data_IF_164063656669
#
_entry.id   IF_164063656669
#
_cell.length_a   1.000
_cell.length_b   1.000
_cell.length_c   1.000
_cell.angle_alpha   90.00
_cell.angle_beta   90.00
_cell.angle_gamma   90.00
#
_symmetry.space_group_name_H-M   'P 1'
#
loop_
_entity.id
_entity.type
_entity.pdbx_description
1 polymer ?
#
# COMPACT_ATOMS: atom_id res chain seq x y z
N UNK A 1 23.67 -19.46 -53.76
CA UNK A 1 22.54 -20.69 -54.01
C UNK A 1 21.63 -20.87 -52.59
N UNK A 2 20.72 -20.54 -52.89
CA UNK A 2 19.55 -20.98 -51.43
C UNK A 2 18.99 -22.42 -52.29
N UNK A 3 19.34 -22.77 -51.58
CA UNK A 3 18.58 -24.41 -51.19
C UNK A 3 17.21 -23.96 -50.51
N UNK A 4 16.54 -24.09 -52.18
CA UNK A 4 15.25 -24.50 -51.49
C UNK A 4 14.58 -26.04 -50.91
N UNK A 5 14.80 -26.71 -50.42
CA UNK A 5 14.70 -27.71 -49.40
C UNK A 5 13.45 -27.43 -48.35
N UNK A 6 12.53 -28.24 -48.42
CA UNK A 6 11.38 -28.19 -47.31
C UNK A 6 11.54 -28.83 -45.78
N UNK A 7 12.50 -27.71 -45.34
CA UNK A 7 12.35 -27.86 -43.98
C UNK A 7 11.68 -28.40 -42.89
N UNK A 8 11.50 -29.44 -41.97
CA UNK A 8 10.38 -29.30 -41.31
C UNK A 8 11.28 -28.81 -39.36
N UNK A 9 9.93 -28.04 -39.05
CA UNK A 9 10.43 -27.17 -37.75
C UNK A 9 9.87 -27.64 -36.91
N UNK A 10 10.28 -27.72 -35.75
CA UNK A 10 9.54 -28.64 -34.51
C UNK A 10 10.25 -27.63 -32.87
N UNK A 11 8.91 -26.64 -32.02
CA UNK A 11 9.92 -26.45 -31.13
C UNK A 11 9.75 -26.82 -29.87
N UNK A 12 10.37 -26.64 -28.80
CA UNK A 12 10.53 -27.80 -27.60
C UNK A 12 9.17 -27.68 -26.96
N UNK A 13 8.16 -27.11 -27.24
CA UNK A 13 6.65 -26.82 -26.56
C UNK A 13 5.75 -28.25 -27.54
N UNK A 14 6.31 -28.25 -28.38
CA UNK A 14 5.45 -29.55 -29.23
C UNK A 14 5.41 -28.80 -30.41
N UNK A 15 5.43 -27.14 -30.48
CA UNK A 15 4.92 -26.73 -32.05
C UNK A 15 5.51 -26.87 -33.02
N UNK A 16 4.53 -27.12 -34.35
CA UNK A 16 5.20 -27.52 -34.91
C UNK A 16 4.92 -26.09 -36.50
N UNK A 17 6.49 -25.88 -37.42
CA UNK A 17 6.25 -24.36 -38.02
C UNK A 17 7.02 -23.36 -37.85
N UNK A 18 7.81 -22.72 -38.55
CA UNK A 18 8.62 -21.85 -38.95
C UNK A 18 8.41 -20.54 -37.78
N UNK A 19 7.23 -20.47 -36.89
CA UNK A 19 6.93 -19.53 -35.86
C UNK A 19 6.04 -20.19 -34.98
N UNK A 20 6.85 -19.61 -33.91
CA UNK A 20 6.02 -19.75 -32.07
C UNK A 20 4.88 -18.59 -32.39
N UNK A 21 3.70 -18.72 -31.72
CA UNK A 21 2.87 -17.86 -31.20
C UNK A 21 2.82 -17.89 -29.95
N UNK A 22 2.21 -16.76 -29.10
CA UNK A 22 0.97 -16.57 -27.81
C UNK A 22 2.09 -17.37 -26.79
N UNK A 23 3.43 -17.53 -26.80
CA UNK A 23 4.21 -18.34 -25.53
C UNK A 23 4.70 -17.18 -24.52
N UNK A 24 4.51 -17.64 -23.42
CA UNK A 24 5.27 -17.07 -21.78
C UNK A 24 6.31 -17.14 -22.23
N UNK A 25 7.42 -16.32 -21.10
CA UNK A 25 8.58 -16.03 -20.93
C UNK A 25 9.23 -17.35 -20.58
N UNK A 26 10.58 -17.71 -21.19
CA UNK A 26 11.33 -19.00 -21.03
C UNK A 26 12.32 -19.53 -21.38
N UNK A 27 12.91 -20.48 -22.12
CA UNK A 27 13.91 -20.63 -23.24
C UNK A 27 13.30 -21.71 -23.98
N UNK A 28 13.03 -21.00 -25.43
CA UNK A 28 12.82 -21.85 -26.78
C UNK A 28 14.00 -22.97 -27.26
N UNK A 29 13.56 -23.93 -27.83
CA UNK A 29 14.55 -24.40 -28.56
C UNK A 29 13.79 -24.84 -29.94
N UNK A 30 14.67 -24.25 -31.38
CA UNK A 30 13.72 -24.81 -32.15
C UNK A 30 14.75 -25.74 -32.96
N UNK A 31 14.45 -26.80 -33.22
CA UNK A 31 14.71 -28.32 -34.28
C UNK A 31 14.52 -27.73 -35.73
N UNK A 32 15.47 -27.82 -36.68
CA UNK A 32 15.03 -27.61 -37.80
C UNK A 32 15.37 -29.04 -38.18
N UNK A 33 14.96 -29.74 -39.12
CA UNK A 33 15.50 -30.74 -40.15
C UNK A 33 15.07 -31.04 -41.41
N UNK A 34 16.93 -30.94 -42.04
CA UNK A 34 16.31 -31.07 -43.11
C UNK A 34 15.41 -32.32 -44.00
N UNK A 35 16.00 -32.90 -45.68
CA UNK A 35 15.23 -34.11 -46.44
C UNK A 35 16.21 -35.11 -45.61
N UNK A 36 17.42 -34.88 -45.43
CA UNK A 36 19.11 -36.05 -45.10
C UNK A 36 18.57 -36.35 -43.93
N UNK A 37 17.30 -35.93 -43.06
CA UNK A 37 17.42 -36.15 -41.14
C UNK A 37 18.27 -35.25 -40.83
N UNK A 38 19.11 -34.22 -41.00
CA UNK A 38 20.34 -33.81 -40.74
C UNK A 38 19.27 -32.41 -39.42
N UNK A 39 19.45 -32.70 -38.15
CA UNK A 39 19.32 -31.47 -37.66
C UNK A 39 19.97 -30.45 -36.84
N UNK A 40 19.53 -29.46 -36.98
CA UNK A 40 20.39 -28.18 -36.06
C UNK A 40 19.38 -27.59 -35.20
N UNK A 41 20.00 -26.91 -34.63
CA UNK A 41 19.19 -26.63 -33.23
C UNK A 41 19.45 -24.98 -32.83
N UNK A 42 18.61 -23.83 -32.86
CA UNK A 42 18.29 -23.22 -32.12
C UNK A 42 17.59 -22.52 -31.07
N UNK A 43 18.23 -21.81 -30.06
CA UNK A 43 17.81 -21.26 -28.87
C UNK A 43 17.24 -20.48 -28.64
N UNK A 44 16.21 -19.35 -28.34
CA UNK A 44 15.83 -18.18 -28.22
C UNK A 44 15.61 -18.51 -26.45
N UNK A 45 16.01 -17.07 -25.62
CA UNK A 45 15.86 -16.86 -24.75
C UNK A 45 14.37 -15.82 -24.62
N UNK A 46 13.18 -16.05 -24.44
CA UNK A 46 12.49 -14.93 -24.50
C UNK A 46 11.80 -14.51 -22.91
N UNK A 47 12.45 -13.16 -22.49
CA UNK A 47 12.07 -12.63 -21.47
C UNK A 47 11.08 -12.35 -21.20
N UNK A 48 10.56 -11.76 -19.98
CA UNK A 48 8.74 -10.91 -19.56
C UNK A 48 9.77 -9.70 -19.68
N UNK A 49 9.24 -8.58 -20.89
CA UNK A 49 9.45 -7.45 -21.19
C UNK A 49 9.02 -6.62 -20.06
N UNK A 50 8.50 -6.85 -19.40
CA UNK A 50 7.93 -5.93 -18.40
C UNK A 50 8.02 -6.11 -16.80
N UNK A 51 8.81 -5.57 -16.42
CA UNK A 51 9.14 -5.22 -15.12
C UNK A 51 8.67 -3.80 -14.15
N UNK A 52 7.69 -3.56 -13.38
CA UNK A 52 7.08 -2.52 -12.90
C UNK A 52 8.18 -2.93 -11.25
N UNK A 53 8.35 -0.69 -11.07
CA UNK A 53 8.83 -0.81 -10.03
C UNK A 53 8.45 0.42 -9.37
N UNK A 54 8.56 0.33 -8.07
CA UNK A 54 8.06 2.00 -7.47
C UNK A 54 8.83 2.77 -7.11
N UNK A 55 9.00 4.26 -7.33
CA UNK A 55 9.62 5.21 -6.93
C UNK A 55 8.70 6.14 -6.00
N UNK A 56 9.49 7.19 -5.50
CA UNK A 56 8.84 8.58 -4.55
C UNK A 56 7.62 7.86 -3.96
N UNK A 57 7.95 6.98 -2.87
CA UNK A 57 6.50 6.66 -2.20
C UNK A 57 6.73 7.61 -1.15
N UNK A 58 5.89 7.73 -0.47
CA UNK A 58 5.16 8.44 0.47
C UNK A 58 4.21 8.05 1.27
N UNK A 59 4.20 7.23 2.23
CA UNK A 59 3.11 6.72 3.38
C UNK A 59 2.24 8.87 4.20
N UNK A 60 1.44 7.58 4.59
CA UNK A 60 0.36 8.63 5.39
C UNK A 60 0.97 8.89 6.77
N UNK A 61 0.38 10.29 7.24
CA UNK A 61 1.36 10.42 8.84
C UNK A 61 0.31 10.27 9.79
N UNK A 62 -1.01 9.92 9.74
CA UNK A 62 -1.93 9.73 10.67
C UNK A 62 -3.03 8.76 10.05
N UNK A 63 -3.31 7.99 11.35
CA UNK A 63 -4.27 6.86 11.48
C UNK A 63 -5.22 7.51 10.36
N UNK A 64 -5.76 7.05 9.07
CA UNK A 64 -6.93 6.89 8.30
C UNK A 64 -6.66 8.22 7.04
N UNK A 65 -5.69 8.48 7.42
CA UNK A 65 -5.46 9.61 6.12
C UNK A 65 -5.00 8.94 5.12
N UNK A 66 -5.24 9.88 3.34
CA UNK A 66 -5.71 9.38 2.34
C UNK A 66 -4.36 10.39 1.63
N UNK A 67 -3.45 10.98 2.04
CA UNK A 67 -2.04 11.64 1.83
C UNK A 67 -1.11 10.98 0.77
N UNK A 68 -0.83 9.42 1.10
CA UNK A 68 0.08 8.71 0.37
C UNK A 68 0.36 8.96 -0.79
N UNK A 69 1.68 8.92 -1.58
CA UNK A 69 2.09 8.76 -2.78
C UNK A 69 2.93 7.98 -3.36
N UNK A 70 2.69 6.99 -4.52
CA UNK A 70 3.62 6.46 -5.23
C UNK A 70 3.92 6.72 -6.41
N UNK A 71 5.25 6.46 -7.03
CA UNK A 71 5.47 6.79 -8.67
C UNK A 71 5.99 5.22 -9.29
N UNK A 72 4.94 4.68 -10.74
CA UNK A 72 5.44 4.04 -10.97
C UNK A 72 6.62 4.21 -11.97
N UNK A 73 7.55 3.03 -11.77
CA UNK A 73 8.43 2.91 -13.16
C UNK A 73 8.12 1.81 -13.85
N UNK A 74 8.00 1.48 -15.08
CA UNK A 74 8.35 0.08 -15.94
C UNK A 74 9.40 0.53 -16.46
N UNK A 75 10.31 -0.54 -16.31
CA UNK A 75 11.28 -0.91 -17.70
C UNK A 75 10.79 -2.02 -18.65
N UNK A 76 11.31 -1.79 -20.02
CA UNK A 76 10.89 -3.06 -20.72
C UNK A 76 9.73 -2.83 -21.42
N UNK A 77 8.42 -1.99 -20.82
CA UNK A 77 7.63 -1.22 -21.61
C UNK A 77 8.44 -0.10 -22.18
N UNK A 78 8.48 -0.05 -23.72
CA UNK A 78 8.86 0.99 -24.46
C UNK A 78 8.03 2.51 -24.83
N UNK A 79 7.61 2.55 -23.59
CA UNK A 79 6.90 3.86 -23.37
C UNK A 79 7.71 5.06 -24.00
N UNK A 80 8.61 4.70 -24.60
CA UNK A 80 9.40 5.68 -25.31
C UNK A 80 9.06 6.71 -26.06
N UNK A 81 8.14 6.22 -27.09
CA UNK A 81 7.42 7.29 -28.16
C UNK A 81 5.79 7.08 -28.47
N UNK A 82 5.18 6.53 -26.63
CA UNK A 82 3.54 6.24 -27.09
C UNK A 82 3.28 6.40 -25.63
N UNK A 83 2.33 6.85 -25.18
CA UNK A 83 1.71 7.01 -23.77
C UNK A 83 1.18 6.02 -23.40
N UNK A 84 1.80 5.39 -22.42
CA UNK A 84 0.95 4.39 -21.32
C UNK A 84 -0.59 5.24 -20.30
N UNK A 85 -1.59 4.04 -20.48
CA UNK A 85 -2.46 4.44 -19.47
C UNK A 85 -2.20 3.74 -18.46
N UNK A 86 -2.56 4.64 -17.45
CA UNK A 86 -2.26 3.93 -16.01
C UNK A 86 -3.96 4.14 -15.38
N UNK A 87 -3.84 3.44 -14.26
CA UNK A 87 -5.47 3.27 -13.28
C UNK A 87 -5.18 2.56 -11.84
N UNK A 88 -5.25 3.54 -10.85
CA UNK A 88 -5.01 3.33 -9.38
C UNK A 88 -6.58 2.78 -9.06
N UNK A 89 -6.34 2.17 -7.86
CA UNK A 89 -7.52 1.75 -7.06
C UNK A 89 -8.16 2.58 -6.58
N UNK A 90 -7.11 3.94 -6.47
CA UNK A 90 -7.95 5.40 -6.23
C UNK A 90 -8.42 6.48 -6.85
N UNK A 91 -8.63 5.77 -8.31
CA UNK A 91 -9.01 6.01 -9.29
C UNK A 91 -7.62 7.30 -10.21
N UNK A 92 -7.01 7.33 -9.55
CA UNK A 92 -5.93 8.23 -10.54
C UNK A 92 -4.91 7.38 -11.68
N UNK A 93 -5.37 8.37 -13.01
CA UNK A 93 -4.89 8.30 -14.68
C UNK A 93 -3.15 8.32 -14.59
N UNK A 94 -2.81 8.32 -13.71
CA UNK A 94 -1.41 9.78 -14.02
C UNK A 94 -0.03 8.30 -13.41
N UNK A 95 1.12 8.59 -13.96
CA UNK A 95 1.86 7.64 -13.54
C UNK A 95 2.38 7.76 -11.52
N UNK A 96 2.17 9.55 -11.45
CA UNK A 96 2.91 9.46 -10.02
C UNK A 96 0.94 10.08 -9.20
N UNK A 97 0.44 8.77 -8.65
CA UNK A 97 -0.68 8.91 -8.09
C UNK A 97 -0.12 9.55 -6.39
N UNK A 98 -1.61 10.31 -6.15
CA UNK A 98 -1.50 10.90 -5.17
C UNK A 98 -2.64 10.51 -4.15
N UNK A 99 -2.55 11.06 -3.02
CA UNK A 99 -4.07 10.28 -2.08
C UNK A 99 -4.59 9.49 -1.86
N UNK A 100 -3.33 8.48 -1.74
CA UNK A 100 -3.16 7.18 -1.69
C UNK A 100 -3.70 6.50 -0.35
N UNK A 101 -5.06 5.95 -0.14
CA UNK A 101 -4.95 5.59 1.40
C UNK A 101 -3.72 4.50 2.09
N UNK A 102 -4.15 4.30 3.06
CA UNK A 102 -3.76 3.27 3.51
C UNK A 102 -3.96 1.76 3.23
N UNK A 103 -3.07 0.88 3.00
CA UNK A 103 -2.94 -0.52 2.86
C UNK A 103 -2.49 -0.56 1.33
N UNK A 104 -2.69 -1.84 0.38
CA UNK A 104 -2.50 -2.11 -1.01
C UNK A 104 -2.91 -1.43 -1.96
N UNK A 105 -2.06 -0.58 -2.57
CA UNK A 105 -2.54 0.23 -3.75
C UNK A 105 -2.06 -0.54 -4.40
N UNK A 106 -2.95 -1.14 -6.03
CA UNK A 106 -3.05 -1.57 -6.87
C UNK A 106 -2.83 -0.45 -8.47
N UNK A 107 -2.08 -1.04 -9.39
CA UNK A 107 -2.08 0.06 -10.15
C UNK A 107 -2.52 -1.41 -11.64
N UNK A 108 -3.04 -0.72 -12.45
CA UNK A 108 -2.97 -1.45 -13.84
C UNK A 108 -2.28 -0.56 -15.11
N UNK A 109 -1.56 -0.88 -15.48
CA UNK A 109 -0.69 0.21 -16.70
C UNK A 109 -1.09 -0.78 -17.52
N UNK A 110 -1.64 -0.19 -18.55
CA UNK A 110 -1.91 -0.38 -20.32
C UNK A 110 -1.17 0.28 -21.01
N UNK A 111 -0.40 -0.58 -22.10
CA UNK A 111 0.37 -0.13 -22.89
C UNK A 111 -0.39 0.25 -24.64
N UNK A 112 0.22 1.05 -25.44
CA UNK A 112 -0.61 1.16 -26.81
C UNK A 112 -0.82 0.06 -27.49
N UNK A 113 -0.08 -1.19 -27.64
CA UNK A 113 0.08 -2.17 -28.40
C UNK A 113 -1.09 -3.22 -27.51
N UNK A 114 -1.67 -2.87 -26.29
CA UNK A 114 -2.78 -3.47 -26.05
C UNK A 114 -1.84 -4.66 -24.29
N UNK A 115 -0.47 -4.76 -24.32
CA UNK A 115 -0.04 -4.86 -23.52
C UNK A 115 -0.67 -4.60 -21.88
N UNK A 116 -1.05 -5.66 -20.93
CA UNK A 116 -1.54 -5.10 -19.38
C UNK A 116 -0.53 -5.29 -18.76
N UNK A 117 -0.20 -4.91 -17.38
CA UNK A 117 1.06 -5.20 -16.61
C UNK A 117 0.13 -4.70 -15.64
N UNK A 118 0.05 -5.57 -14.07
CA UNK A 118 -0.28 -4.81 -12.97
C UNK A 118 0.28 -5.22 -11.70
N UNK A 119 0.73 -4.78 -10.88
CA UNK A 119 1.58 -4.66 -9.95
C UNK A 119 0.48 -4.05 -8.46
N UNK A 120 1.45 -3.91 -7.19
CA UNK A 120 0.47 -3.32 -6.23
C UNK A 120 1.75 -2.70 -4.98
N UNK A 121 1.65 -1.66 -4.45
CA UNK A 121 2.09 -1.19 -2.92
C UNK A 121 1.77 -1.29 -2.20
N UNK A 122 2.39 -1.44 -1.25
CA UNK A 122 1.60 -1.04 0.18
C UNK A 122 1.79 0.30 0.71
N UNK A 123 0.95 1.34 0.93
CA UNK A 123 0.93 2.42 1.81
C UNK A 123 0.87 2.04 3.51
N UNK A 124 1.47 2.54 4.50
CA UNK A 124 1.65 2.59 5.36
C UNK A 124 0.31 3.40 5.88
N UNK A 125 -0.27 3.09 7.30
CA UNK A 125 -1.24 4.38 7.87
C UNK A 125 0.33 5.20 8.71
N UNK A 126 -0.47 5.92 9.26
CA UNK A 126 0.55 6.68 9.84
C UNK A 126 0.72 5.99 11.75
N UNK A 127 1.36 6.70 12.43
CA UNK A 127 0.90 6.05 13.77
C UNK A 127 -0.02 6.98 14.57
N UNK A 128 -0.66 6.49 15.47
CA UNK A 128 -1.56 7.62 16.43
C UNK A 128 -1.32 8.36 17.47
N UNK A 129 -2.09 9.46 17.11
CA UNK A 129 -1.13 10.65 18.29
C UNK A 129 -0.83 10.36 20.03
N UNK A 130 -2.29 9.33 20.27
CA UNK A 130 -1.56 8.56 21.68
C UNK A 130 -2.57 7.20 21.44
N UNK A 131 -1.00 6.61 21.85
CA UNK A 131 -0.89 4.74 21.97
C UNK A 131 -1.27 4.33 23.06
N UNK A 132 -2.03 4.64 24.32
CA UNK A 132 -2.89 4.29 24.88
C UNK A 132 -3.49 5.03 25.83
N UNK A 133 -4.27 4.76 27.04
CA UNK A 133 -5.06 5.65 28.05
C UNK A 133 -5.08 4.85 29.46
N UNK A 134 -4.82 5.27 30.45
CA UNK A 134 -5.28 4.95 31.46
C UNK A 134 -6.42 5.58 32.32
N UNK A 135 -7.70 5.08 32.76
CA UNK A 135 -8.62 5.86 33.46
C UNK A 135 -8.99 5.09 34.57
N UNK A 136 -9.02 5.43 35.76
CA UNK A 136 -9.07 5.64 37.11
C UNK A 136 -10.68 6.06 37.77
N UNK A 137 -11.30 5.47 37.56
CA UNK A 137 -12.40 5.66 38.32
C UNK A 137 -12.52 6.08 40.07
N UNK A 138 -13.54 6.94 39.93
CA UNK A 138 -13.67 7.21 41.49
C UNK A 138 -13.88 6.33 42.56
N UNK A 139 -13.11 6.84 43.98
CA UNK A 139 -12.87 5.33 44.89
C UNK A 139 -14.01 5.58 45.87
N UNK A 140 -14.75 6.54 45.91
CA UNK A 140 -16.01 6.56 46.73
C UNK A 140 -17.20 7.19 45.49
N UNK A 141 -18.26 7.42 46.22
CA UNK A 141 -19.67 8.41 45.68
C UNK A 141 -19.60 9.67 46.10
N UNK A 142 -18.84 10.10 47.22
CA UNK A 142 -18.61 11.16 46.98
C UNK A 142 -16.90 12.10 46.62
N UNK A 143 -16.48 11.14 46.60
CA UNK A 143 -14.98 11.70 45.97
C UNK A 143 -15.10 12.26 44.65
N UNK A 144 -14.07 12.64 44.58
CA UNK A 144 -13.64 13.56 43.33
C UNK A 144 -11.69 13.48 43.10
N UNK A 145 -11.90 12.27 42.68
CA UNK A 145 -10.51 11.56 43.15
C UNK A 145 -10.42 10.76 41.38
N UNK A 146 -11.08 10.94 40.32
CA UNK A 146 -11.02 10.50 39.07
C UNK A 146 -9.98 10.80 38.50
N UNK A 147 -8.85 10.18 38.02
CA UNK A 147 -7.80 10.25 36.70
C UNK A 147 -8.04 9.94 35.31
N UNK A 148 -7.54 10.63 34.60
CA UNK A 148 -7.51 10.30 33.00
C UNK A 148 -6.13 10.50 32.67
N UNK A 149 -5.28 9.47 32.45
CA UNK A 149 -3.76 9.92 31.58
C UNK A 149 -3.87 9.19 30.15
N UNK A 150 -3.21 9.84 29.63
CA UNK A 150 -2.96 9.60 28.23
C UNK A 150 -1.62 9.25 27.88
N UNK A 151 -0.85 8.17 27.47
CA UNK A 151 0.57 8.31 26.77
C UNK A 151 0.47 8.28 25.04
N UNK A 152 0.86 9.39 24.82
CA UNK A 152 1.43 10.12 23.47
C UNK A 152 2.53 8.99 23.05
N UNK A 153 2.55 8.93 21.61
CA UNK A 153 3.28 8.45 20.66
C UNK A 153 4.88 9.36 20.96
N UNK A 154 4.48 10.70 21.26
CA UNK A 154 5.19 11.71 21.12
C UNK A 154 4.85 13.04 21.81
N UNK A 155 5.84 12.57 23.33
CA UNK A 155 4.82 13.38 24.22
C UNK A 155 5.83 14.95 24.14
N UNK A 156 6.95 15.03 23.60
CA UNK A 156 7.75 16.88 23.35
C UNK A 156 6.77 17.51 22.03
N UNK A 157 6.05 17.10 21.24
CA UNK A 157 5.42 17.77 20.03
C UNK A 157 3.50 17.67 20.57
N UNK A 158 2.92 17.20 21.43
CA UNK A 158 1.62 16.82 21.59
C UNK A 158 1.49 17.96 22.41
N UNK A 159 0.07 18.33 21.63
CA UNK A 159 -0.86 19.25 23.08
C UNK A 159 -2.06 18.55 22.81
N UNK A 160 -2.92 18.78 23.77
CA UNK A 160 -3.98 18.86 24.65
C UNK A 160 -4.83 19.58 24.90
N UNK A 161 -6.37 19.63 24.41
CA UNK A 161 -7.21 20.37 24.98
C UNK A 161 -8.95 19.38 25.53
N UNK A 162 -9.01 19.44 26.86
CA UNK A 162 -9.80 18.59 27.61
C UNK A 162 -11.27 19.51 27.74
N UNK A 163 -12.12 19.05 27.96
CA UNK A 163 -13.65 19.42 28.07
C UNK A 163 -13.49 20.30 29.17
N UNK A 164 -12.86 20.26 30.12
CA UNK A 164 -12.70 20.99 31.15
C UNK A 164 -11.37 21.74 31.44
N UNK A 165 -11.07 22.13 30.29
CA UNK A 165 -9.99 23.30 29.78
C UNK A 165 -8.50 23.27 29.84
N UNK A 166 -8.38 21.75 30.57
CA UNK A 166 -7.21 21.21 30.91
C UNK A 166 -6.06 21.05 30.04
N UNK A 167 -5.01 21.02 29.53
CA UNK A 167 -4.02 21.07 28.44
C UNK A 167 -2.31 20.16 28.91
N UNK A 168 -2.91 19.27 30.05
CA UNK A 168 -1.61 18.42 30.16
C UNK A 168 -2.21 17.00 29.80
N UNK A 169 -1.21 16.24 29.47
CA UNK A 169 -1.27 14.26 29.23
C UNK A 169 -2.54 13.60 30.31
N UNK A 170 -2.48 14.02 31.97
CA UNK A 170 -3.01 14.14 33.03
C UNK A 170 -3.89 15.52 33.28
N UNK A 171 -5.03 14.31 33.37
CA UNK A 171 -6.13 14.93 34.22
C UNK A 171 -6.56 14.25 35.83
N UNK A 172 -6.65 15.11 36.89
CA UNK A 172 -7.01 14.36 37.81
C UNK A 172 -7.85 15.11 38.35
N UNK A 173 -8.79 14.58 39.81
CA UNK A 173 -9.49 15.11 40.75
C UNK A 173 -10.82 15.37 40.09
N UNK A 174 -11.24 14.53 39.19
CA UNK A 174 -12.35 14.46 38.13
C UNK A 174 -13.52 13.93 39.30
N UNK A 175 -14.50 14.52 38.69
CA UNK A 175 -16.01 13.71 39.27
C UNK A 175 -16.26 12.71 38.22
N UNK A 176 -17.55 12.18 38.54
CA UNK A 176 -18.25 11.34 37.78
C UNK A 176 -18.66 11.74 36.24
N UNK A 177 -18.66 11.46 35.27
CA UNK A 177 -19.03 11.71 33.94
C UNK A 177 -18.60 11.80 32.86
N UNK A 178 -18.84 12.13 31.71
CA UNK A 178 -18.15 12.51 30.37
C UNK A 178 -16.66 13.46 30.10
N UNK A 179 -15.75 13.19 29.72
CA UNK A 179 -14.76 13.92 29.22
C UNK A 179 -14.35 13.81 27.68
N UNK A 180 -13.71 14.56 27.00
CA UNK A 180 -13.26 14.12 25.89
C UNK A 180 -11.86 15.18 25.56
N UNK A 181 -11.29 14.53 24.67
CA UNK A 181 -9.75 15.27 24.47
C UNK A 181 -9.77 15.23 23.03
N UNK A 182 -9.11 16.46 22.68
CA UNK A 182 -8.37 16.74 21.27
C UNK A 182 -7.17 16.60 21.68
N UNK A 183 -6.35 15.87 20.66
CA UNK A 183 -4.66 15.75 21.43
C UNK A 183 -4.06 16.07 19.77
N UNK A 184 -3.44 16.80 19.57
CA UNK A 184 -2.77 17.33 18.54
C UNK A 184 -1.13 17.11 18.27
N UNK A 185 -0.55 16.56 17.27
CA UNK A 185 0.77 16.82 17.08
C UNK A 185 1.19 17.94 16.00
N UNK A 186 2.49 17.93 15.50
CA UNK A 186 2.23 18.48 14.55
C UNK A 186 1.71 18.18 12.91
N UNK A 187 1.36 16.87 12.69
CA UNK A 187 0.82 16.32 11.32
C UNK A 187 -0.73 16.00 11.72
N UNK A 188 -0.94 15.34 12.79
CA UNK A 188 -2.41 14.86 13.16
C UNK A 188 -2.80 15.18 14.30
N UNK A 189 -4.42 14.83 14.39
CA UNK A 189 -4.90 15.26 15.55
C UNK A 189 -6.32 14.47 15.20
N UNK A 190 -6.46 14.12 16.98
CA UNK A 190 -7.33 12.90 17.26
C UNK A 190 -8.16 13.38 18.43
N UNK A 191 -9.71 12.96 18.53
CA UNK A 191 -10.66 13.05 19.07
C UNK A 191 -11.27 11.89 20.14
N UNK A 192 -10.45 11.52 21.79
CA UNK A 192 -10.50 10.56 22.43
C UNK A 192 -12.06 11.16 23.35
N UNK A 193 -12.76 10.07 23.80
CA UNK A 193 -13.93 10.06 24.73
C UNK A 193 -13.76 9.18 25.83
N UNK A 194 -13.63 9.64 26.89
CA UNK A 194 -13.74 8.84 28.33
C UNK A 194 -15.54 8.87 29.39
N UNK A 195 -15.16 8.27 30.34
CA UNK A 195 -16.59 8.59 31.18
C UNK A 195 -16.05 7.66 32.51
N UNK A 196 -15.67 8.57 33.58
CA UNK A 196 -15.39 8.30 35.11
C UNK A 196 -16.80 7.79 35.55
N UNK A 197 -16.50 6.67 36.59
CA UNK A 197 -17.71 6.11 36.92
C UNK A 197 -17.39 6.66 38.31
N UNK A 198 -18.53 6.53 38.88
CA UNK A 198 -18.95 6.54 40.58
C UNK A 198 -19.54 4.99 41.05
N UNK A 199 -18.78 4.59 42.27
CA UNK A 199 -19.59 3.55 42.70
C UNK A 199 -21.08 3.92 43.49
N UNK A 200 -21.44 2.84 43.98
CA UNK A 200 -22.92 3.23 44.46
C UNK A 200 -22.85 3.52 45.52
N UNK A 201 -23.81 4.37 46.08
CA UNK A 201 -23.93 4.88 47.29
C UNK A 201 -24.49 4.38 48.20
N UNK A 202 -23.80 3.78 49.09
CA UNK A 202 -23.85 2.96 50.58
C UNK A 202 -25.42 3.90 51.07
N UNK A 203 -26.42 3.11 51.53
CA UNK A 203 -27.46 3.54 51.94
C UNK A 203 -27.19 1.99 53.19
N UNK A 204 -27.17 3.37 54.75
CA UNK A 204 -27.37 3.03 55.85
C UNK A 204 -28.73 2.85 56.39
#
# INVERSE_FOLDING_TARGET
IINNYPNTYLWSDGTIGDTLKNVSQGLYTLFITDTNNCVEYHQFQLNDPYVISFGNITHNNCIGDSIGTATVASSGCVCQFSTCTYLWDNGSLIKHATNLPSGMQHVIITHPDGCIVEDSIFINDGLPVVDSSLVSNKSCFYSNDGQIELFPNNPSTTNYTWSNSASQNIISQLSSGPYWVIVNNTFCSDSLYFNILSPDSIFV
#
